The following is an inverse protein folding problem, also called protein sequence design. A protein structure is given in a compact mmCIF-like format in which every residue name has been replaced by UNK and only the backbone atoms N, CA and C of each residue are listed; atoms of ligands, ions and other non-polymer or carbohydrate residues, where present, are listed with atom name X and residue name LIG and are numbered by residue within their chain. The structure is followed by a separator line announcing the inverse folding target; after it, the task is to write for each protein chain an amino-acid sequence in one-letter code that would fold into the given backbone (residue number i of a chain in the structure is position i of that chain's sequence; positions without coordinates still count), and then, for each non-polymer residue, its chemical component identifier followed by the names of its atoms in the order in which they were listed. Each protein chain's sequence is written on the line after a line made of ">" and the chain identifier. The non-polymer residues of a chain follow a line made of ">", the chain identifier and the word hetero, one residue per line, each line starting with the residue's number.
data_IF_348442820030
#
_entry.id   IF_348442820030
#
_cell.length_a   1.000
_cell.length_b   1.000
_cell.length_c   1.000
_cell.angle_alpha   90.00
_cell.angle_beta   90.00
_cell.angle_gamma   90.00
#
_symmetry.space_group_name_H-M   'P 1'
#
loop_
_entity.id
_entity.type
_entity.pdbx_description
1 polymer ?
#
# COMPACT_ATOMS: atom_id res chain seq x y z
N UNK A 1 88.05 34.54 10.30
CA UNK A 1 86.97 34.99 11.02
C UNK A 1 85.50 34.40 9.96
N UNK A 2 84.93 33.74 10.74
CA UNK A 2 83.76 32.82 9.73
C UNK A 2 82.49 32.63 11.26
N UNK A 3 81.70 34.11 10.64
CA UNK A 3 80.58 34.11 11.72
C UNK A 3 79.24 32.80 10.83
N UNK A 4 79.01 31.93 12.15
CA UNK A 4 78.01 30.73 12.17
C UNK A 4 76.60 31.41 12.58
N UNK A 5 75.51 31.46 11.21
CA UNK A 5 74.74 31.81 11.65
C UNK A 5 73.68 30.51 12.28
N UNK A 6 72.95 30.59 13.57
CA UNK A 6 72.07 29.84 13.97
C UNK A 6 70.54 29.92 12.70
N UNK A 7 70.26 28.68 12.41
CA UNK A 7 68.46 28.99 12.00
C UNK A 7 68.10 28.52 12.71
N UNK A 8 67.00 28.14 13.54
CA UNK A 8 65.97 27.97 14.49
C UNK A 8 64.97 27.45 13.61
N UNK A 9 64.54 26.33 13.09
CA UNK A 9 64.04 25.64 12.51
C UNK A 9 62.37 25.81 14.20
N UNK A 10 61.43 26.07 13.63
CA UNK A 10 59.77 26.16 14.80
C UNK A 10 59.12 25.17 13.80
N UNK A 11 58.99 24.29 14.51
CA UNK A 11 58.28 22.77 14.37
C UNK A 11 57.03 23.37 14.44
N UNK A 12 55.50 23.64 13.63
CA UNK A 12 53.94 23.88 14.36
C UNK A 12 53.71 22.79 13.90
N UNK A 13 53.53 21.98 15.05
CA UNK A 13 52.45 20.93 15.12
C UNK A 13 51.27 21.26 15.48
N UNK A 14 50.51 21.01 13.57
CA UNK A 14 48.74 21.35 13.57
C UNK A 14 48.05 20.60 14.36
N UNK A 15 47.52 20.38 15.71
CA UNK A 15 46.82 19.86 16.42
C UNK A 15 45.49 19.45 15.52
N UNK A 16 45.00 18.71 14.38
CA UNK A 16 43.98 18.28 13.81
C UNK A 16 43.19 17.54 15.28
N UNK A 17 42.49 18.52 15.98
CA UNK A 17 40.83 18.29 16.40
C UNK A 17 39.80 17.31 15.73
N UNK A 18 39.78 15.99 16.00
CA UNK A 18 38.70 15.37 14.98
C UNK A 18 37.85 15.97 15.30
N UNK A 19 36.92 16.81 14.75
CA UNK A 19 35.55 16.69 14.75
C UNK A 19 34.71 15.76 14.32
N UNK A 20 34.61 15.45 15.82
CA UNK A 20 33.53 13.97 16.19
C UNK A 20 32.23 14.72 15.57
N UNK A 21 32.00 14.61 14.75
CA UNK A 21 30.24 14.54 14.25
C UNK A 21 29.35 14.23 15.37
N UNK A 22 28.88 14.74 16.33
CA UNK A 22 28.03 14.04 17.32
C UNK A 22 26.57 13.93 16.33
N UNK A 23 26.32 12.38 15.62
CA UNK A 23 25.25 12.48 15.50
C UNK A 23 24.15 12.63 16.87
N UNK A 24 23.44 13.41 16.67
CA UNK A 24 22.06 13.66 17.51
C UNK A 24 21.51 12.33 17.62
N UNK A 25 21.52 11.55 18.67
CA UNK A 25 20.67 10.19 18.95
C UNK A 25 19.55 10.85 19.59
N UNK A 26 18.67 10.16 19.20
CA UNK A 26 17.49 10.53 18.44
C UNK A 26 16.82 9.57 20.71
N UNK A 27 15.96 9.83 21.51
CA UNK A 27 14.97 8.99 22.32
C UNK A 27 13.76 9.20 22.15
N UNK A 28 13.38 8.15 22.42
CA UNK A 28 12.00 7.69 21.71
C UNK A 28 11.57 6.87 22.71
N UNK A 29 10.32 7.04 23.34
CA UNK A 29 9.52 7.09 24.35
C UNK A 29 7.99 6.79 23.64
N UNK A 30 7.32 5.36 24.46
CA UNK A 30 6.35 5.57 23.27
C UNK A 30 4.92 4.05 24.61
N UNK A 31 3.88 3.89 24.49
CA UNK A 31 3.01 3.07 24.80
C UNK A 31 1.87 2.66 24.35
N UNK A 32 1.84 1.52 24.00
CA UNK A 32 0.66 0.36 23.62
C UNK A 32 -0.07 0.55 23.87
N UNK A 33 -1.40 0.67 23.51
CA UNK A 33 -2.99 1.00 24.23
C UNK A 33 -3.47 0.15 23.53
N UNK A 34 -4.12 -1.08 24.33
CA UNK A 34 -5.11 -2.19 23.71
C UNK A 34 -6.26 -0.97 23.35
N UNK A 35 -6.91 -1.51 22.36
CA UNK A 35 -8.09 -0.32 21.80
C UNK A 35 -9.48 -1.21 21.71
N UNK A 36 -9.27 -2.50 22.21
CA UNK A 36 -10.10 -2.95 22.25
C UNK A 36 -10.81 -2.90 23.74
N UNK A 37 -10.06 -3.15 24.46
CA UNK A 37 -10.08 -3.38 26.47
C UNK A 37 -8.65 -2.19 26.52
N UNK A 38 -9.28 -0.96 27.14
CA UNK A 38 -8.61 0.17 27.09
C UNK A 38 -7.89 -0.23 28.69
N UNK A 39 -8.67 -1.01 29.47
CA UNK A 39 -7.90 -1.13 30.39
C UNK A 39 -6.65 -2.22 30.56
N UNK A 40 -7.15 -3.13 29.86
CA UNK A 40 -5.94 -4.56 29.58
C UNK A 40 -4.50 -3.42 29.32
N UNK A 41 -3.18 -3.85 30.58
CA UNK A 41 -2.16 -3.86 29.99
C UNK A 41 -1.60 -4.59 28.78
N UNK A 42 -0.79 -4.14 28.23
CA UNK A 42 -0.18 -4.99 26.65
C UNK A 42 1.45 -5.30 27.53
N UNK A 43 1.46 -6.01 27.65
CA UNK A 43 3.05 -6.68 28.64
C UNK A 43 3.68 -7.15 27.67
N UNK A 44 5.08 -7.33 27.40
CA UNK A 44 5.43 -8.23 26.65
C UNK A 44 5.75 -8.39 25.43
N UNK A 45 4.49 -7.06 24.80
CA UNK A 45 4.57 -7.16 22.98
C UNK A 45 6.29 -6.53 22.11
N UNK A 46 6.08 -7.22 21.43
CA UNK A 46 7.20 -6.87 20.59
C UNK A 46 6.99 -5.51 19.98
N UNK A 47 8.12 -4.67 20.34
CA UNK A 47 7.90 -3.55 19.28
C UNK A 47 9.35 -3.30 18.89
N UNK A 48 9.55 -3.04 17.61
CA UNK A 48 10.42 -2.62 16.64
C UNK A 48 10.45 -0.83 16.13
N UNK A 49 11.83 -0.45 16.19
CA UNK A 49 11.77 0.45 15.29
C UNK A 49 12.30 0.32 14.27
N UNK A 50 12.29 0.34 12.95
CA UNK A 50 12.49 -0.10 11.48
C UNK A 50 12.99 1.29 10.82
N UNK A 51 13.20 1.76 9.82
CA UNK A 51 14.17 2.30 8.68
C UNK A 51 13.90 1.88 7.33
N UNK A 52 12.44 2.36 6.99
CA UNK A 52 11.59 1.90 5.44
C UNK A 52 13.17 2.08 4.55
N UNK A 53 13.63 2.42 4.05
CA UNK A 53 14.39 3.08 3.10
C UNK A 53 15.67 1.55 3.07
N UNK A 54 16.00 1.19 4.34
CA UNK A 54 16.51 -0.32 4.56
C UNK A 54 15.98 -1.54 4.36
N UNK A 55 15.08 -1.04 4.18
CA UNK A 55 14.04 -2.74 3.52
C UNK A 55 13.50 -3.19 4.40
N UNK A 56 12.63 -2.31 5.28
CA UNK A 56 12.08 -2.80 7.13
C UNK A 56 12.74 -3.77 8.05
N UNK A 57 13.79 -3.64 7.99
CA UNK A 57 14.73 -4.48 8.74
C UNK A 57 14.97 -3.72 9.97
N UNK A 58 14.36 -4.75 11.28
CA UNK A 58 14.58 -3.77 12.57
C UNK A 58 15.75 -2.88 13.19
N UNK A 59 15.95 -1.72 12.84
CA UNK A 59 17.39 -0.89 13.57
C UNK A 59 17.18 -1.42 14.96
N UNK A 60 16.62 -1.68 15.89
CA UNK A 60 16.40 -1.80 17.71
C UNK A 60 15.30 -2.87 17.78
N UNK A 61 14.80 -3.17 18.57
CA UNK A 61 13.90 -4.04 19.22
C UNK A 61 13.79 -3.94 20.58
N UNK A 62 12.23 -3.72 21.04
CA UNK A 62 11.95 -3.89 22.55
C UNK A 62 10.81 -4.25 23.11
N UNK A 63 10.67 -4.61 23.98
CA UNK A 63 9.67 -5.06 24.51
C UNK A 63 8.65 -4.35 25.72
N UNK A 64 7.30 -4.22 25.50
CA UNK A 64 6.42 -2.91 25.83
C UNK A 64 6.74 -3.71 28.05
N UNK A 65 6.81 -2.83 28.48
CA UNK A 65 6.86 -2.98 30.38
C UNK A 65 5.42 -3.30 30.86
N UNK A 66 5.10 -3.52 32.23
CA UNK A 66 3.81 -4.20 32.78
C UNK A 66 2.79 -2.88 32.63
N UNK A 67 3.22 -1.81 32.09
CA UNK A 67 2.10 -0.62 31.67
C UNK A 67 1.96 -0.28 30.16
N UNK A 68 2.62 -1.16 29.63
CA UNK A 68 2.74 -1.34 28.07
C UNK A 68 3.69 0.12 27.76
N UNK A 69 4.48 0.43 28.08
CA UNK A 69 5.22 1.31 27.61
C UNK A 69 6.82 0.75 27.38
N UNK A 70 7.08 1.85 26.08
CA UNK A 70 8.74 1.65 25.69
C UNK A 70 9.30 2.52 25.38
N UNK A 71 10.76 2.01 25.58
CA UNK A 71 11.42 2.91 25.11
C UNK A 71 12.87 2.55 24.19
N UNK A 72 13.55 3.65 23.26
CA UNK A 72 14.33 3.30 22.40
C UNK A 72 15.37 4.34 22.50
N UNK A 73 16.44 4.33 22.60
CA UNK A 73 17.82 5.31 22.95
C UNK A 73 18.91 5.07 21.59
N UNK A 74 19.60 6.25 21.21
CA UNK A 74 20.39 6.16 20.09
C UNK A 74 19.84 6.09 18.85
N UNK A 75 18.55 6.56 18.52
CA UNK A 75 18.08 6.32 17.02
C UNK A 75 18.94 7.48 16.18
N UNK A 76 18.51 7.36 15.01
CA UNK A 76 18.98 8.39 13.85
C UNK A 76 17.63 9.68 13.72
N UNK A 77 18.13 10.73 13.83
CA UNK A 77 17.32 11.46 13.95
C UNK A 77 16.99 12.20 12.55
N UNK A 78 17.73 11.80 11.82
CA UNK A 78 17.33 11.93 9.98
C UNK A 78 16.77 10.48 9.45
N UNK A 79 16.19 10.86 8.14
CA UNK A 79 15.77 9.85 7.77
C UNK A 79 14.23 9.44 8.01
N UNK A 80 13.47 8.35 7.64
CA UNK A 80 12.14 8.26 7.68
C UNK A 80 12.13 6.93 8.72
N UNK A 81 11.89 6.77 9.98
CA UNK A 81 11.62 6.02 11.20
C UNK A 81 9.99 5.55 11.23
N UNK A 82 9.77 4.18 11.37
CA UNK A 82 8.31 3.82 11.89
C UNK A 82 8.84 2.74 12.97
N UNK A 83 7.81 3.05 13.83
CA UNK A 83 7.50 2.23 15.07
C UNK A 83 6.52 0.76 14.61
N UNK A 84 6.84 -0.27 14.23
CA UNK A 84 6.17 -1.98 14.33
C UNK A 84 6.11 -1.87 15.06
N UNK A 85 4.62 -2.67 15.96
CA UNK A 85 4.07 -3.24 17.18
C UNK A 85 3.42 -4.79 16.45
N UNK A 86 3.62 -5.24 16.91
CA UNK A 86 3.06 -7.14 16.07
C UNK A 86 2.37 -7.64 17.44
N UNK A 87 0.90 -7.38 17.29
CA UNK A 87 -0.50 -7.86 18.30
C UNK A 87 -1.08 -8.92 17.74
N UNK A 88 -1.52 -10.13 18.27
CA UNK A 88 -2.06 -10.77 17.44
C UNK A 88 -2.42 -11.15 16.18
N UNK A 89 -1.24 -11.52 15.62
CA UNK A 89 -0.61 -11.79 14.47
C UNK A 89 -0.62 -10.98 13.33
N UNK A 90 -1.07 -9.17 13.64
CA UNK A 90 -1.22 -8.01 12.68
C UNK A 90 -0.11 -6.79 13.18
N UNK A 91 0.53 -6.59 12.29
CA UNK A 91 1.49 -5.27 12.48
C UNK A 91 0.81 -3.78 12.48
N UNK A 92 1.32 -3.41 13.45
CA UNK A 92 0.81 -1.62 13.46
C UNK A 92 1.54 -1.06 13.30
N UNK A 93 1.80 0.26 12.77
CA UNK A 93 2.78 0.99 12.29
C UNK A 93 2.45 2.36 12.74
N UNK A 94 3.52 3.62 12.92
CA UNK A 94 3.76 4.52 13.41
C UNK A 94 4.68 5.35 12.58
N UNK A 95 4.24 6.65 11.95
CA UNK A 95 5.65 7.77 11.92
C UNK A 95 6.13 8.01 13.05
N UNK A 96 7.70 8.16 13.19
CA UNK A 96 8.37 8.70 14.32
C UNK A 96 8.81 10.03 13.93
N UNK A 97 8.31 11.12 14.68
CA UNK A 97 8.62 12.63 14.29
C UNK A 97 9.42 13.06 16.15
N UNK A 98 10.52 13.19 15.87
CA UNK A 98 11.27 14.00 16.40
C UNK A 98 11.30 15.39 16.83
N UNK A 99 11.24 15.86 17.78
CA UNK A 99 11.49 17.45 18.41
C UNK A 99 12.96 17.76 18.23
N UNK A 100 13.21 19.44 17.94
CA UNK A 100 14.47 19.97 17.72
C UNK A 100 15.64 19.54 19.16
N UNK A 101 15.01 18.77 19.91
CA UNK A 101 15.77 17.85 21.16
C UNK A 101 16.27 16.86 20.39
N UNK A 102 15.50 16.12 19.85
CA UNK A 102 16.27 14.73 19.40
C UNK A 102 14.72 14.01 20.23
N UNK A 103 13.55 14.40 20.73
CA UNK A 103 13.07 13.25 21.56
C UNK A 103 11.85 12.97 20.90
N UNK A 104 11.32 11.91 20.65
CA UNK A 104 9.64 11.22 20.22
C UNK A 104 8.91 10.72 21.23
N UNK A 105 7.59 11.05 20.92
CA UNK A 105 6.75 10.24 21.89
C UNK A 105 5.52 10.02 20.85
N UNK A 106 5.52 9.00 21.02
CA UNK A 106 3.95 7.84 20.46
C UNK A 106 3.40 7.42 21.06
N UNK A 107 2.05 7.28 21.16
CA UNK A 107 1.22 6.52 21.56
C UNK A 107 0.21 5.63 20.24
N UNK A 108 0.47 4.08 20.48
CA UNK A 108 -0.27 3.26 19.07
C UNK A 108 -1.01 2.26 19.67
N UNK A 109 -2.08 2.14 19.08
CA UNK A 109 -3.32 1.49 19.63
C UNK A 109 -3.29 -0.02 18.56
N UNK A 110 -2.94 -0.66 19.25
CA UNK A 110 -3.29 -2.17 18.94
C UNK A 110 -4.95 -2.78 19.30
N UNK A 111 -5.63 -4.08 18.16
CA UNK A 111 -6.56 -4.71 18.80
C UNK A 111 -6.55 -5.81 18.22
N UNK A 112 -7.44 -6.45 19.85
CA UNK A 112 -7.67 -8.19 19.32
C UNK A 112 -8.40 -7.81 17.89
N UNK A 113 -8.08 -9.81 17.48
CA UNK A 113 -8.58 -9.57 16.09
C UNK A 113 -10.00 -10.52 16.37
N UNK A 114 -11.04 -10.41 14.94
CA UNK A 114 -12.05 -11.14 14.84
C UNK A 114 -12.28 -11.65 13.31
N UNK A 115 -13.06 -12.83 13.17
CA UNK A 115 -13.68 -13.45 11.71
C UNK A 115 -14.83 -12.92 11.85
N UNK A 116 -15.39 -12.09 12.51
CA UNK A 116 -16.89 -11.97 12.11
C UNK A 116 -17.44 -10.64 11.88
N UNK A 117 -17.86 -11.20 10.85
CA UNK A 117 -17.90 -10.05 9.52
C UNK A 117 -19.65 -8.85 10.25
N UNK A 118 -19.62 -9.03 11.26
CA UNK A 118 -20.50 -8.18 12.24
C UNK A 118 -19.92 -6.68 11.90
N UNK A 119 -20.32 -5.66 11.86
CA UNK A 119 -19.63 -4.28 11.46
C UNK A 119 -18.58 -4.08 10.55
N UNK A 120 -18.66 -5.22 9.35
CA UNK A 120 -17.77 -4.61 8.32
C UNK A 120 -19.12 -4.00 7.53
N UNK A 121 -18.18 -3.74 6.78
CA UNK A 121 -19.61 -3.19 5.61
C UNK A 121 -18.45 -2.59 4.61
N UNK A 122 -18.61 -2.71 2.85
CA UNK A 122 -18.77 -1.77 2.00
C UNK A 122 -19.50 -0.23 2.06
N UNK A 123 -18.43 0.25 2.12
CA UNK A 123 -18.92 1.79 2.27
C UNK A 123 -19.10 2.47 0.97
N UNK A 124 -18.67 2.57 0.26
CA UNK A 124 -18.33 2.87 -0.77
C UNK A 124 -17.54 2.12 -2.27
N UNK A 125 -18.15 2.31 -3.48
CA UNK A 125 -17.23 1.44 -4.57
C UNK A 125 -17.28 2.46 -5.78
N UNK A 126 -16.08 2.96 -6.44
CA UNK A 126 -16.08 3.60 -7.47
C UNK A 126 -15.40 2.85 -8.46
N UNK A 127 -15.32 2.73 -9.84
CA UNK A 127 -14.92 2.06 -10.54
C UNK A 127 -14.68 3.26 -12.01
N UNK A 128 -12.98 3.22 -12.23
CA UNK A 128 -12.82 3.87 -13.25
C UNK A 128 -12.40 2.88 -14.60
N UNK A 129 -13.01 3.30 -15.55
CA UNK A 129 -12.49 2.49 -17.10
C UNK A 129 -11.76 3.73 -18.19
N UNK A 130 -10.63 3.28 -18.69
CA UNK A 130 -9.94 3.81 -19.26
C UNK A 130 -9.43 3.17 -20.72
N UNK A 131 -9.77 3.43 -21.41
CA UNK A 131 -9.09 3.14 -23.07
C UNK A 131 -7.95 3.80 -23.58
N UNK A 132 -6.65 2.98 -23.24
CA UNK A 132 -5.53 3.46 -23.42
C UNK A 132 -5.26 2.73 -25.43
N UNK A 133 -4.15 3.29 -25.73
CA UNK A 133 -3.66 2.93 -27.07
C UNK A 133 -3.25 1.15 -26.54
N UNK A 134 -3.05 0.61 -25.60
CA UNK A 134 -2.67 -0.75 -25.18
C UNK A 134 -3.47 -1.73 -24.98
N UNK A 135 -4.84 -1.06 -24.24
CA UNK A 135 -6.05 -1.85 -23.97
C UNK A 135 -7.15 -1.27 -23.34
N UNK A 136 -7.90 -1.48 -22.85
CA UNK A 136 -8.97 -1.16 -21.84
C UNK A 136 -8.07 -1.57 -20.45
N UNK A 137 -8.07 -0.31 -19.24
CA UNK A 137 -7.80 -0.63 -17.86
C UNK A 137 -8.75 -0.10 -17.52
N UNK A 138 -9.07 -0.88 -15.98
CA UNK A 138 -10.09 -0.24 -15.21
C UNK A 138 -9.07 -0.26 -13.49
N UNK A 139 -9.53 0.56 -12.85
CA UNK A 139 -9.66 0.93 -11.26
C UNK A 139 -10.80 0.93 -10.75
N UNK A 140 -10.54 0.10 -9.54
CA UNK A 140 -11.97 -0.22 -8.39
C UNK A 140 -11.53 0.27 -7.04
N UNK A 141 -12.20 0.93 -6.50
CA UNK A 141 -11.41 1.52 -5.58
C UNK A 141 -12.88 1.12 -4.59
N UNK A 142 -12.36 0.47 -3.39
CA UNK A 142 -13.38 0.05 -2.34
C UNK A 142 -13.09 0.40 -0.96
N UNK A 143 -13.95 1.30 -0.67
CA UNK A 143 -14.01 2.00 0.54
C UNK A 143 -14.57 1.22 1.75
N UNK A 144 -13.65 0.13 2.84
CA UNK A 144 -14.41 -0.88 3.42
C UNK A 144 -14.37 -0.54 5.10
N UNK A 145 -15.22 -0.23 5.56
CA UNK A 145 -15.63 0.21 7.22
C UNK A 145 -15.56 -0.80 8.04
N UNK A 146 -14.18 -0.77 8.87
CA UNK A 146 -14.60 -1.74 10.30
C UNK A 146 -14.66 -0.95 11.59
N UNK A 147 -16.11 -0.99 11.50
CA UNK A 147 -17.53 -0.81 12.55
C UNK A 147 -17.49 -1.45 13.91
N UNK A 148 -16.10 -2.85 14.02
CA UNK A 148 -16.50 -3.33 15.10
C UNK A 148 -17.01 -2.95 16.57
N UNK A 149 -17.79 -3.55 17.36
CA UNK A 149 -18.24 -3.25 18.50
C UNK A 149 -18.26 -4.07 19.66
N UNK A 150 -16.95 -4.23 20.71
CA UNK A 150 -15.87 -3.09 20.48
C UNK A 150 -15.08 -3.74 19.58
N UNK A 151 -14.14 -2.42 19.17
CA UNK A 151 -12.99 -2.06 18.45
C UNK A 151 -12.51 -3.35 18.25
N UNK A 152 -12.05 -4.22 16.89
CA UNK A 152 -11.51 -5.05 16.73
C UNK A 152 -10.59 -5.33 15.18
N UNK A 153 -9.76 -5.50 14.97
CA UNK A 153 -9.11 -6.16 13.56
C UNK A 153 -9.93 -6.64 12.88
N UNK A 154 -10.50 -6.83 12.02
CA UNK A 154 -11.08 -8.40 11.25
C UNK A 154 -9.99 -8.95 10.63
N UNK A 155 -9.88 -9.89 10.35
CA UNK A 155 -9.36 -10.74 9.19
C UNK A 155 -10.04 -12.11 9.70
N UNK A 156 -9.39 -12.98 8.40
CA UNK A 156 -9.90 -14.68 8.20
C UNK A 156 -8.88 -15.36 7.07
N UNK A 157 -9.04 -16.26 7.51
CA UNK A 157 -7.95 -17.40 6.58
C UNK A 157 -8.57 -17.51 4.83
N UNK A 158 -9.68 -17.46 4.58
CA UNK A 158 -10.54 -17.16 3.34
C UNK A 158 -10.28 -15.91 2.78
N UNK A 159 -9.51 -14.85 3.86
CA UNK A 159 -9.63 -13.05 3.25
C UNK A 159 -10.21 -12.54 3.70
N UNK A 160 -10.02 -11.54 3.85
CA UNK A 160 -10.20 -9.97 5.21
C UNK A 160 -11.35 -9.53 3.93
N UNK A 161 -10.81 -9.36 2.18
CA UNK A 161 -11.32 -8.70 1.02
C UNK A 161 -11.23 -9.80 -0.03
N UNK A 162 -12.91 -9.78 -0.81
CA UNK A 162 -12.32 -10.52 -1.90
C UNK A 162 -13.14 -9.50 -3.05
N UNK A 163 -12.64 -9.92 -4.02
CA UNK A 163 -13.36 -9.24 -5.45
C UNK A 163 -13.08 -10.19 -7.03
N UNK A 164 -13.95 -9.69 -7.50
CA UNK A 164 -14.18 -11.03 -8.67
C UNK A 164 -12.99 -10.78 -9.73
N UNK A 165 -12.66 -11.76 -10.37
CA UNK A 165 -11.81 -12.60 -11.23
C UNK A 165 -12.29 -12.13 -12.39
N UNK A 166 -12.27 -11.01 -13.80
CA UNK A 166 -13.23 -10.75 -14.20
C UNK A 166 -12.37 -11.58 -16.11
N UNK A 167 -13.14 -12.59 -16.39
CA UNK A 167 -12.72 -12.84 -17.40
C UNK A 167 -11.81 -12.66 -18.81
N UNK A 168 -10.80 -13.53 -19.40
CA UNK A 168 -10.03 -13.01 -19.90
C UNK A 168 -9.02 -11.63 -19.61
N UNK A 169 -9.30 -11.75 -18.66
CA UNK A 169 -7.51 -11.34 -18.23
C UNK A 169 -6.65 -11.91 -18.18
N UNK A 170 -5.18 -11.77 -18.21
CA UNK A 170 -3.95 -12.57 -18.97
C UNK A 170 -2.99 -12.68 -17.66
N UNK A 171 -3.06 -11.46 -17.23
CA UNK A 171 -2.44 -10.54 -15.82
C UNK A 171 -2.81 -10.42 -14.85
N UNK A 172 -2.26 -10.97 -13.78
CA UNK A 172 -3.06 -10.81 -12.25
C UNK A 172 -3.54 -9.05 -11.88
N UNK A 173 -4.22 -9.28 -11.54
CA UNK A 173 -4.85 -7.53 -11.09
C UNK A 173 -3.77 -6.83 -10.07
N UNK A 174 -3.44 -5.65 -9.85
CA UNK A 174 -2.62 -4.96 -9.27
C UNK A 174 -3.60 -4.55 -7.83
N UNK A 175 -3.06 -4.51 -6.52
CA UNK A 175 -3.70 -4.62 -5.63
C UNK A 175 -2.93 -3.78 -4.95
N UNK A 176 -3.44 -2.36 -3.81
CA UNK A 176 -2.88 -1.64 -3.19
C UNK A 176 -4.05 -1.19 -2.36
N UNK A 177 -3.68 -1.26 -0.89
CA UNK A 177 -4.28 -1.22 0.34
C UNK A 177 -3.88 0.07 1.62
N UNK A 178 -4.67 0.93 1.20
CA UNK A 178 -4.58 2.04 2.61
C UNK A 178 -5.43 1.77 3.15
N UNK A 179 -4.29 1.22 4.60
CA UNK A 179 -4.89 1.54 6.26
C UNK A 179 -5.98 2.84 6.71
N UNK A 180 -6.55 2.61 7.54
CA UNK A 180 -7.02 3.66 8.61
C UNK A 180 -5.82 4.30 9.49
N UNK A 181 -6.26 5.97 9.09
CA UNK A 181 -4.58 6.84 9.40
C UNK A 181 -3.48 6.92 8.59
N UNK A 182 -3.28 6.09 7.55
CA UNK A 182 -2.40 6.04 6.48
C UNK A 182 -2.62 6.86 5.60
N UNK A 183 -1.82 7.35 4.78
CA UNK A 183 -1.87 8.10 3.82
C UNK A 183 -0.64 6.99 2.32
N UNK A 184 -0.15 6.22 2.95
CA UNK A 184 0.47 5.57 2.13
C UNK A 184 0.08 4.25 1.93
N UNK A 185 -0.27 3.50 0.33
CA UNK A 185 -0.49 2.52 0.22
C UNK A 185 -0.05 1.48 0.15
N UNK A 186 0.25 0.27 0.31
CA UNK A 186 0.99 -0.93 0.60
C UNK A 186 0.62 -1.56 -0.42
N UNK A 187 1.19 -2.40 -1.24
CA UNK A 187 0.78 -3.02 -2.51
C UNK A 187 0.61 -4.54 -2.00
N UNK A 188 -0.33 -5.47 -2.44
CA UNK A 188 -0.03 -6.47 -1.56
C UNK A 188 -0.52 -7.08 -2.93
N UNK A 189 -0.02 -8.72 -3.03
CA UNK A 189 -0.16 -9.64 -4.40
C UNK A 189 -1.28 -10.22 -4.19
N UNK A 190 -2.39 -10.00 -4.87
CA UNK A 190 -4.02 -10.99 -4.71
C UNK A 190 -3.73 -12.56 -4.81
N UNK A 191 -4.30 -13.08 -3.67
CA UNK A 191 -4.40 -14.76 -3.57
C UNK A 191 -5.71 -14.98 -4.76
N UNK A 192 -5.52 -15.92 -5.43
CA UNK A 192 -6.77 -16.28 -6.34
C UNK A 192 -7.27 -17.66 -5.14
N UNK A 193 -8.86 -17.44 -5.31
CA UNK A 193 -9.68 -18.52 -4.69
C UNK A 193 -9.54 -20.20 -5.45
N UNK A 194 -10.22 -20.77 -4.70
CA UNK A 194 -9.22 -22.48 -5.01
C UNK A 194 -10.44 -22.52 -6.21
N UNK A 195 -11.53 -22.10 -6.09
CA UNK A 195 -12.58 -22.08 -7.58
C UNK A 195 -12.16 -21.49 -9.16
N UNK A 196 -11.03 -20.43 -8.83
CA UNK A 196 -11.04 -19.67 -10.02
C UNK A 196 -11.06 -18.55 -10.34
N UNK A 197 -12.70 -18.40 -9.65
CA UNK A 197 -13.75 -16.96 -9.72
C UNK A 197 -13.19 -15.87 -9.56
N UNK A 198 -12.46 -15.80 -8.16
CA UNK A 198 -12.25 -14.47 -7.32
C UNK A 198 -10.73 -14.42 -6.61
N UNK A 199 -10.44 -13.20 -6.54
CA UNK A 199 -8.80 -12.68 -6.09
C UNK A 199 -9.58 -12.33 -4.60
N UNK A 200 -8.20 -12.31 -3.56
CA UNK A 200 -9.01 -12.41 -2.06
C UNK A 200 -7.54 -11.52 -1.56
N UNK A 201 -7.57 -11.63 -0.34
CA UNK A 201 -6.36 -10.06 0.21
C UNK A 201 -6.30 -10.66 1.73
N UNK A 202 -5.49 -11.32 2.49
CA UNK A 202 -5.50 -11.55 3.88
C UNK A 202 -5.31 -10.18 4.26
N UNK A 203 -4.85 -9.24 3.95
CA UNK A 203 -4.53 -7.95 4.52
C UNK A 203 -5.65 -6.98 5.78
N UNK A 204 -4.97 -7.16 6.69
CA UNK A 204 -5.88 -7.29 8.26
C UNK A 204 -7.30 -6.01 8.45
N UNK A 205 -7.84 -5.97 8.26
CA UNK A 205 -8.68 -4.80 8.26
C UNK A 205 -8.99 -3.91 9.91
N UNK A 206 -8.09 -3.33 9.73
CA UNK A 206 -7.87 -2.38 11.80
C UNK A 206 -9.22 -1.45 11.37
N UNK A 207 -9.77 -1.18 12.74
CA UNK A 207 -11.07 -0.39 12.98
C UNK A 207 -11.15 1.38 11.92
N UNK A 208 -11.88 1.75 11.46
CA UNK A 208 -11.85 2.61 10.52
C UNK A 208 -12.25 2.21 9.19
N UNK A 209 -12.13 3.13 8.45
CA UNK A 209 -12.12 2.57 6.91
C UNK A 209 -10.56 2.15 6.19
N UNK A 210 -10.40 1.21 5.34
CA UNK A 210 -9.71 0.70 4.77
C UNK A 210 -9.86 1.17 2.99
N UNK A 211 -8.99 1.63 2.61
CA UNK A 211 -8.99 1.57 0.77
C UNK A 211 -8.43 0.53 0.26
N UNK A 212 -9.19 -0.48 -1.08
CA UNK A 212 -8.18 -1.52 -1.79
C UNK A 212 -8.81 -0.99 -3.04
N UNK A 213 -7.63 -0.56 -3.69
CA UNK A 213 -7.78 -0.03 -5.04
C UNK A 213 -7.16 -1.20 -6.06
N UNK A 214 -7.84 -1.73 -6.64
CA UNK A 214 -7.62 -2.96 -7.90
C UNK A 214 -7.53 -2.50 -9.12
N UNK A 215 -6.15 -2.37 -9.66
CA UNK A 215 -5.88 -2.26 -11.10
C UNK A 215 -5.81 -3.48 -12.31
N UNK A 216 -6.67 -3.68 -13.18
CA UNK A 216 -6.45 -4.24 -14.35
C UNK A 216 -6.85 -3.74 -15.74
N UNK A 217 -5.88 -4.98 -16.79
CA UNK A 217 -5.96 -4.78 -17.96
C UNK A 217 -6.66 -5.66 -18.93
N UNK A 218 -7.27 -5.21 -19.37
CA UNK A 218 -8.47 -5.78 -20.12
C UNK A 218 -7.75 -5.68 -21.82
N UNK A 219 -8.27 -6.75 -22.59
CA UNK A 219 -7.81 -6.84 -24.24
C UNK A 219 -9.24 -5.97 -24.90
N UNK A 220 -8.67 -4.91 -25.67
CA UNK A 220 -9.87 -4.06 -26.45
C UNK A 220 -9.97 -5.07 -27.54
N UNK A 221 -10.79 -5.62 -27.62
CA UNK A 221 -10.94 -6.44 -29.24
C UNK A 221 -12.29 -6.11 -29.99
N UNK A 222 -12.67 -5.64 -31.55
CA UNK A 222 -13.61 -5.13 -32.09
C UNK A 222 -14.37 -4.20 -31.32
N UNK A 223 -13.48 -3.08 -31.07
CA UNK A 223 -14.14 -2.03 -29.71
C UNK A 223 -14.94 -2.06 -28.98
N UNK A 224 -14.92 -3.17 -28.39
CA UNK A 224 -15.08 -3.14 -27.48
C UNK A 224 -15.48 -4.68 -26.13
N UNK A 225 -14.86 -4.35 -25.07
CA UNK A 225 -15.31 -5.63 -23.91
C UNK A 225 -16.23 -5.41 -23.08
N UNK A 226 -16.63 -6.81 -22.69
CA UNK A 226 -17.75 -7.18 -21.91
C UNK A 226 -17.11 -7.14 -20.31
N UNK A 227 -17.82 -6.36 -19.61
CA UNK A 227 -17.32 -6.94 -18.53
C UNK A 227 -18.36 -7.44 -17.43
N UNK A 228 -17.66 -8.85 -16.90
CA UNK A 228 -18.45 -9.40 -16.07
C UNK A 228 -18.34 -9.83 -14.33
N UNK A 229 -18.64 -9.18 -13.52
CA UNK A 229 -18.59 -9.33 -12.44
C UNK A 229 -19.49 -9.57 -11.17
N UNK A 230 -19.26 -10.25 -10.50
CA UNK A 230 -19.81 -10.64 -9.15
C UNK A 230 -19.09 -9.95 -8.03
N UNK A 231 -20.40 -9.44 -7.16
CA UNK A 231 -20.59 -8.82 -5.95
C UNK A 231 -20.63 -9.59 -4.52
N UNK A 232 -19.90 -9.47 -4.25
CA UNK A 232 -19.10 -10.55 -2.62
C UNK A 232 -19.96 -9.57 -1.52
N UNK A 233 -20.12 -8.95 -1.59
CA UNK A 233 -20.84 -7.56 -0.48
C UNK A 233 -21.74 -7.24 -1.18
N UNK A 234 -22.92 -6.73 -0.16
CA UNK A 234 -23.47 -5.68 -0.58
C UNK A 234 -23.37 -4.13 -0.75
N UNK A 235 -23.44 -3.42 -2.13
CA UNK A 235 -23.52 -2.35 -2.42
C UNK A 235 -24.04 -1.59 -2.66
N UNK A 236 -24.47 -0.03 -1.72
CA UNK A 236 -25.64 0.93 -2.27
C UNK A 236 -25.78 1.45 -3.48
N UNK A 237 -24.90 1.78 -3.95
CA UNK A 237 -24.91 2.45 -5.45
C UNK A 237 -23.19 2.24 -5.68
N UNK A 238 -23.23 2.64 -6.92
CA UNK A 238 -21.54 2.41 -8.06
C UNK A 238 -21.35 3.63 -8.60
N UNK A 239 -20.54 4.65 -8.77
CA UNK A 239 -19.82 5.47 -9.48
C UNK A 239 -18.89 5.22 -10.43
N UNK A 240 -19.33 5.14 -12.30
CA UNK A 240 -18.33 4.71 -12.77
C UNK A 240 -18.15 5.42 -13.57
N UNK A 241 -16.89 6.07 -14.04
CA UNK A 241 -15.86 6.82 -14.67
C UNK A 241 -15.59 6.00 -15.90
N UNK A 242 -15.86 6.47 -17.10
CA UNK A 242 -15.47 6.10 -18.35
C UNK A 242 -14.47 7.30 -18.97
N UNK A 243 -13.76 6.89 -19.83
CA UNK A 243 -12.34 7.63 -20.51
C UNK A 243 -12.44 6.85 -21.69
N UNK A 244 -12.31 7.46 -22.98
CA UNK A 244 -12.84 9.17 -23.48
C UNK A 244 -14.32 8.89 -23.57
N UNK A 245 -15.22 9.80 -23.39
CA UNK A 245 -16.25 10.51 -23.01
C UNK A 245 -17.23 9.73 -24.31
N UNK A 246 -16.99 9.74 -25.29
CA UNK A 246 -17.62 8.82 -26.58
C UNK A 246 -17.39 7.31 -26.38
N UNK A 247 -16.60 6.97 -25.17
CA UNK A 247 -16.90 5.18 -25.36
C UNK A 247 -18.36 4.92 -24.43
N UNK A 248 -19.50 4.16 -24.87
CA UNK A 248 -20.42 3.83 -24.38
C UNK A 248 -20.35 3.00 -23.04
N UNK A 249 -20.78 3.05 -22.07
CA UNK A 249 -20.98 1.71 -21.19
C UNK A 249 -23.03 1.72 -20.76
N UNK A 250 -23.18 0.06 -21.61
CA UNK A 250 -24.51 -0.53 -21.45
C UNK A 250 -24.42 -1.84 -20.68
N UNK A 251 -25.51 -1.43 -20.11
CA UNK A 251 -26.34 -2.49 -19.20
C UNK A 251 -27.17 -2.37 -18.29
N UNK A 252 -27.56 -3.54 -17.81
CA UNK A 252 -28.38 -3.67 -16.43
C UNK A 252 -28.25 -2.57 -15.42
N UNK A 253 -29.58 -1.68 -15.19
CA UNK A 253 -29.31 -0.69 -14.03
C UNK A 253 -28.51 0.54 -14.34
N UNK A 254 -28.07 0.34 -15.27
CA UNK A 254 -27.13 1.84 -15.28
C UNK A 254 -27.74 3.04 -15.91
N UNK A 255 -27.43 3.77 -15.29
CA UNK A 255 -27.95 5.65 -15.76
C UNK A 255 -26.49 6.66 -16.05
N UNK A 256 -26.53 6.74 -16.95
CA UNK A 256 -25.59 7.94 -17.35
C UNK A 256 -26.02 9.36 -17.03
N UNK A 257 -24.87 9.71 -16.01
CA UNK A 257 -25.37 10.65 -15.17
C UNK A 257 -24.68 12.19 -15.96
N UNK A 258 -23.66 12.35 -16.31
CA UNK A 258 -22.97 13.54 -16.81
C UNK A 258 -22.11 13.01 -17.90
N UNK A 259 -21.36 14.28 -18.70
CA UNK A 259 -20.50 13.85 -19.39
C UNK A 259 -19.74 14.99 -19.96
N UNK A 260 -18.48 15.16 -19.37
CA UNK A 260 -17.63 16.19 -19.24
C UNK A 260 -16.74 16.49 -20.59
N UNK A 261 -17.11 17.27 -21.45
CA UNK A 261 -15.96 17.13 -22.59
C UNK A 261 -14.51 17.83 -21.98
N UNK A 262 -14.42 18.76 -21.39
CA UNK A 262 -13.55 19.40 -21.51
C UNK A 262 -12.31 18.52 -20.50
N UNK A 263 -13.10 17.54 -19.84
CA UNK A 263 -11.98 16.70 -19.57
C UNK A 263 -12.28 14.90 -19.60
N UNK A 264 -13.19 15.34 -20.89
CA UNK A 264 -12.86 13.94 -21.56
C UNK A 264 -13.76 12.72 -21.06
N UNK A 265 -14.25 12.63 -19.92
CA UNK A 265 -14.87 11.86 -19.40
C UNK A 265 -16.50 11.76 -19.26
N UNK A 266 -17.26 10.59 -19.45
CA UNK A 266 -18.75 10.19 -18.98
C UNK A 266 -18.55 9.66 -17.66
N UNK A 267 -20.02 9.71 -16.72
CA UNK A 267 -20.15 9.30 -15.52
C UNK A 267 -21.34 8.30 -15.48
N UNK A 268 -21.06 7.47 -15.08
CA UNK A 268 -22.64 6.65 -15.02
C UNK A 268 -23.02 6.20 -13.24
N UNK A 269 -23.79 6.08 -12.82
CA UNK A 269 -24.17 5.36 -11.80
C UNK A 269 -24.78 3.93 -12.05
N UNK A 270 -24.78 3.40 -11.12
CA UNK A 270 -25.79 2.24 -10.90
C UNK A 270 -26.18 1.78 -9.38
N UNK A 271 -27.52 1.58 -9.17
CA UNK A 271 -28.27 1.42 -7.85
C UNK A 271 -27.86 0.15 -7.13
N UNK A 272 -28.77 -0.11 -5.99
CA UNK A 272 -28.40 -1.41 -5.16
C UNK A 272 -27.91 -2.59 -5.94
N UNK A 273 -26.78 -3.00 -5.62
CA UNK A 273 -26.24 -4.45 -6.14
C UNK A 273 -26.12 -5.52 -4.35
N UNK A 274 -27.09 -6.84 -4.36
CA UNK A 274 -26.67 -7.73 -3.42
C UNK A 274 -25.72 -8.21 -3.70
N UNK A 275 -25.08 -8.69 -2.62
CA UNK A 275 -24.36 -9.80 -2.62
C UNK A 275 -24.57 -10.88 -3.31
N UNK A 276 -23.63 -12.06 -3.98
CA UNK A 276 -23.99 -12.75 -4.90
C UNK A 276 -24.29 -12.54 -6.35
N UNK A 277 -24.95 -11.41 -6.72
CA UNK A 277 -25.31 -10.91 -7.85
C UNK A 277 -23.88 -11.13 -8.40
N UNK A 278 -23.93 -11.40 -10.23
CA UNK A 278 -23.55 -11.26 -11.07
C UNK A 278 -24.35 -9.64 -12.04
N UNK A 279 -23.46 -9.16 -12.45
CA UNK A 279 -23.77 -8.13 -13.35
C UNK A 279 -22.92 -8.26 -14.41
N UNK A 280 -23.37 -7.88 -15.86
CA UNK A 280 -23.03 -7.60 -17.17
C UNK A 280 -22.70 -5.83 -17.71
N UNK A 281 -21.87 -5.67 -18.06
CA UNK A 281 -21.58 -4.57 -18.57
C UNK A 281 -20.82 -4.26 -19.93
N UNK A 282 -21.19 -3.87 -20.91
CA UNK A 282 -20.43 -3.86 -21.94
C UNK A 282 -20.18 -2.30 -22.03
N UNK A 283 -18.41 -2.43 -22.25
CA UNK A 283 -17.98 -1.02 -23.18
C UNK A 283 -17.72 -1.23 -24.20
N UNK A 284 -18.07 0.07 -24.84
CA UNK A 284 -17.54 0.08 -26.40
C UNK A 284 -17.56 1.42 -27.11
N UNK A 285 -17.09 1.44 -28.38
CA UNK A 285 -16.59 2.64 -28.82
C UNK A 285 -15.48 3.15 -28.33
N UNK A 286 -15.30 4.70 -28.48
CA UNK A 286 -14.07 5.79 -27.76
C UNK A 286 -12.92 5.46 -28.97
N UNK A 287 -12.08 6.59 -28.89
CA UNK A 287 -10.40 6.93 -29.31
C UNK A 287 -9.54 6.32 -28.00
N UNK A 288 -9.23 5.33 -28.49
CA UNK A 288 -7.54 5.45 -27.69
C UNK A 288 -7.44 6.65 -27.25
N UNK A 289 -7.46 7.24 -25.99
CA UNK A 289 -6.35 8.02 -25.65
C UNK A 289 -4.72 8.02 -25.22
N UNK A 290 -4.12 8.70 -25.93
CA UNK A 290 -2.85 8.77 -25.84
C UNK A 290 -1.69 8.93 -24.59
N UNK A 291 -1.52 8.05 -23.66
CA UNK A 291 -1.06 8.34 -22.39
C UNK A 291 0.12 9.79 -22.70
N UNK A 292 -0.76 10.84 -22.12
CA UNK A 292 0.45 12.26 -21.79
C UNK A 292 1.84 11.96 -21.44
N UNK A 293 2.22 12.50 -22.58
CA UNK A 293 4.08 12.36 -22.39
C UNK A 293 4.21 12.75 -20.87
N UNK A 294 4.80 12.79 -19.64
CA UNK A 294 5.15 14.20 -18.98
C UNK A 294 5.55 14.94 -19.37
N UNK A 295 4.94 16.41 -18.74
CA UNK A 295 5.65 17.33 -18.78
C UNK A 295 7.08 17.60 -18.04
N UNK A 296 8.06 18.04 -18.76
CA UNK A 296 9.30 18.16 -18.57
C UNK A 296 9.28 18.66 -16.74
N UNK A 297 10.28 18.10 -16.08
CA UNK A 297 10.02 18.67 -14.27
C UNK A 297 10.15 20.42 -14.48
N UNK A 298 9.14 20.91 -14.02
CA UNK A 298 8.57 22.51 -14.32
C UNK A 298 9.81 22.88 -12.47
N UNK A 299 10.87 23.44 -12.85
CA UNK A 299 11.08 24.35 -11.69
C UNK A 299 10.19 24.75 -10.36
N UNK A 300 10.95 24.52 -9.52
CA UNK A 300 10.12 24.95 -7.81
C UNK A 300 8.38 26.63 -8.42
N UNK A 301 7.44 25.70 -8.37
CA UNK A 301 6.59 26.81 -8.48
C UNK A 301 6.36 26.76 -6.72
N UNK A 302 6.46 27.78 -5.97
CA UNK A 302 5.89 28.25 -4.84
C UNK A 302 4.33 27.74 -4.68
N UNK A 303 3.41 27.44 -3.77
CA UNK A 303 2.66 26.99 -3.13
C UNK A 303 1.61 28.26 -2.98
N UNK A 304 1.14 29.34 -3.56
CA UNK A 304 0.67 30.05 -3.25
C UNK A 304 -0.87 29.96 -2.51
N UNK A 305 -1.25 30.05 -1.32
CA UNK A 305 -2.23 29.54 -0.87
C UNK A 305 -3.46 30.50 -1.24
N UNK A 306 -4.57 30.17 -2.43
CA UNK A 306 -5.56 31.20 -2.67
C UNK A 306 -6.47 30.37 -2.00
N UNK A 307 -7.47 31.38 -1.00
CA UNK A 307 -8.43 31.51 -0.01
C UNK A 307 -9.60 30.57 -1.07
N UNK A 308 -10.41 29.63 -0.75
CA UNK A 308 -11.52 28.85 -1.37
C UNK A 308 -12.65 29.78 -1.46
N UNK A 309 -13.72 29.71 -2.30
CA UNK A 309 -14.81 30.13 -2.66
C UNK A 309 -15.60 29.54 -2.37
N UNK A 310 -16.57 29.92 -1.70
CA UNK A 310 -17.53 30.05 -0.24
C UNK A 310 -18.83 28.96 -1.66
N UNK A 311 -18.92 28.74 -2.75
CA UNK A 311 -19.56 28.33 -3.54
C UNK A 311 -19.54 26.68 -3.05
N UNK A 312 -18.25 26.00 -2.44
CA UNK A 312 -18.50 24.46 -2.58
C UNK A 312 -19.35 23.79 -1.36
N UNK A 313 -19.94 24.53 -0.39
CA UNK A 313 -20.25 24.10 0.90
C UNK A 313 -21.86 24.08 0.84
N UNK A 314 -22.37 24.61 -0.60
CA UNK A 314 -23.87 24.31 -0.64
C UNK A 314 -23.99 22.44 -1.64
N UNK A 315 -22.82 22.57 -2.48
CA UNK A 315 -23.23 21.20 -3.34
C UNK A 315 -21.99 20.20 -2.80
N UNK A 316 -21.47 19.96 -1.37
CA UNK A 316 -20.63 18.59 -0.76
C UNK A 316 -20.40 17.86 -1.59
N UNK A 317 -22.14 17.11 -1.47
CA UNK A 317 -23.08 15.99 -1.55
C UNK A 317 -22.48 15.32 -3.05
N UNK A 318 -22.53 16.07 -3.66
CA UNK A 318 -22.37 16.17 -5.27
C UNK A 318 -20.62 16.51 -6.02
N UNK A 319 -20.04 17.51 -5.26
CA UNK A 319 -18.69 17.41 -5.47
C UNK A 319 -17.64 16.62 -4.75
N UNK A 320 -18.02 16.28 -3.72
CA UNK A 320 -16.80 15.16 -2.73
C UNK A 320 -16.55 14.31 -3.63
N UNK A 321 -17.73 13.36 -4.33
CA UNK A 321 -17.68 12.12 -5.09
C UNK A 321 -16.92 12.67 -6.49
N UNK A 322 -16.83 13.71 -6.79
CA UNK A 322 -16.26 14.46 -8.50
C UNK A 322 -14.80 14.65 -7.89
N UNK A 323 -14.55 15.05 -6.94
CA UNK A 323 -13.19 15.62 -6.32
C UNK A 323 -12.60 14.25 -6.47
N UNK A 324 -12.76 13.65 -5.47
CA UNK A 324 -12.32 11.88 -5.32
C UNK A 324 -12.27 11.07 -6.15
N UNK A 325 -13.14 11.21 -7.70
CA UNK A 325 -12.91 10.42 -8.84
C UNK A 325 -11.94 11.02 -9.21
N UNK A 326 -11.89 12.69 -9.53
CA UNK A 326 -10.53 13.31 -9.98
C UNK A 326 -9.51 13.09 -9.64
N UNK A 327 -9.29 13.17 -8.43
CA UNK A 327 -8.22 12.50 -7.54
C UNK A 327 -7.76 11.23 -7.61
N UNK A 328 -8.58 9.98 -7.68
CA UNK A 328 -8.18 9.16 -8.27
C UNK A 328 -8.09 8.76 -9.46
N UNK A 329 -8.07 9.25 -10.42
CA UNK A 329 -8.06 9.57 -12.01
C UNK A 329 -6.93 10.13 -11.97
N UNK A 330 -6.42 11.42 -11.18
CA UNK A 330 -5.40 12.02 -10.98
C UNK A 330 -3.83 11.08 -10.51
N UNK A 331 -4.16 10.47 -9.36
CA UNK A 331 -2.98 9.13 -8.88
C UNK A 331 -2.88 8.50 -9.82
N UNK A 332 -3.93 7.48 -10.49
CA UNK A 332 -4.07 6.40 -11.46
C UNK A 332 -3.05 7.35 -12.73
N UNK A 333 -3.26 8.54 -12.91
CA UNK A 333 -2.35 9.28 -14.42
C UNK A 333 -0.66 9.16 -13.61
N UNK A 334 -1.22 9.84 -12.54
CA UNK A 334 0.58 9.78 -11.63
C UNK A 334 1.18 8.67 -12.05
N UNK A 335 0.43 7.34 -11.17
CA UNK A 335 0.88 5.77 -11.28
C UNK A 335 0.97 4.98 -12.32
N UNK A 336 0.13 5.57 -13.60
CA UNK A 336 0.56 5.13 -15.16
C UNK A 336 2.26 5.21 -15.92
N UNK A 337 2.76 6.51 -15.03
CA UNK A 337 3.64 6.44 -15.92
C UNK A 337 4.82 6.31 -15.08
N UNK A 338 4.36 5.08 -14.20
CA UNK A 338 6.03 3.91 -13.81
C UNK A 338 6.27 2.87 -14.69
N UNK A 339 5.54 2.92 -15.72
CA UNK A 339 5.39 1.53 -16.38
C UNK A 339 5.87 2.40 -17.63
N UNK A 340 6.86 2.77 -17.87
CA UNK A 340 7.93 3.35 -19.33
C UNK A 340 9.03 1.77 -18.85
N UNK A 341 8.62 0.36 -19.44
CA UNK A 341 9.93 -0.56 -19.66
C UNK A 341 10.99 -0.16 -20.56
N UNK A 342 11.89 0.11 -19.67
CA UNK A 342 13.16 0.25 -21.11
C UNK A 342 13.69 -0.44 -21.78
N UNK A 343 14.06 -0.61 -23.05
CA UNK A 343 14.76 -1.83 -23.54
C UNK A 343 15.66 -2.08 -22.89
N UNK A 344 15.45 -3.44 -22.10
CA UNK A 344 16.15 -4.04 -21.02
C UNK A 344 15.08 -4.18 -19.95
N UNK A 345 14.29 -4.56 -20.07
CA UNK A 345 12.86 -4.66 -18.55
C UNK A 345 12.79 -6.07 -18.83
N UNK A 346 13.10 -6.94 -19.74
CA UNK A 346 13.10 -8.58 -19.91
C UNK A 346 14.18 -8.79 -18.77
N UNK A 347 15.08 -8.54 -18.71
CA UNK A 347 17.11 -9.08 -18.51
C UNK A 347 16.66 -8.23 -16.77
N UNK A 348 16.00 -6.86 -16.68
CA UNK A 348 15.69 -6.04 -15.21
C UNK A 348 14.87 -7.17 -14.26
N UNK A 349 13.94 -7.94 -14.95
CA UNK A 349 12.96 -9.03 -14.84
C UNK A 349 13.24 -9.86 -14.09
N UNK A 350 14.25 -10.62 -14.99
CA UNK A 350 14.39 -11.68 -14.60
C UNK A 350 15.43 -11.38 -13.49
N UNK A 351 16.40 -10.75 -13.39
CA UNK A 351 17.73 -10.13 -12.53
C UNK A 351 16.51 -10.14 -11.30
N UNK A 352 16.00 -9.50 -11.17
CA UNK A 352 14.71 -9.25 -9.95
C UNK A 352 14.25 -10.51 -9.37
N UNK A 353 14.06 -11.40 -10.46
CA UNK A 353 13.23 -12.85 -9.84
C UNK A 353 14.28 -13.93 -9.30
N UNK A 354 15.86 -13.33 -10.05
CA UNK A 354 17.05 -14.16 -9.28
C UNK A 354 17.32 -13.72 -7.75
N UNK A 355 17.10 -12.45 -7.39
CA UNK A 355 17.42 -11.60 -6.21
C UNK A 355 16.19 -11.91 -5.36
N UNK A 356 15.01 -12.38 -5.64
CA UNK A 356 13.96 -12.62 -4.89
C UNK A 356 14.26 -14.20 -4.17
N UNK A 357 14.55 -14.65 -5.46
CA UNK A 357 15.35 -16.54 -5.02
C UNK A 357 15.72 -16.51 -3.83
N UNK A 358 17.40 -15.85 -4.00
CA UNK A 358 18.02 -15.64 -3.34
C UNK A 358 18.10 -15.35 -1.83
N UNK A 359 16.65 -13.90 -1.77
CA UNK A 359 15.94 -13.63 -0.55
C UNK A 359 15.62 -15.32 0.17
N UNK A 360 14.78 -15.86 -0.83
CA UNK A 360 13.92 -16.82 0.00
C UNK A 360 14.55 -17.78 0.60
N UNK A 361 15.55 -18.21 -0.20
CA UNK A 361 16.72 -19.06 -0.30
C UNK A 361 17.11 -19.02 1.67
N UNK A 362 17.89 -17.83 1.86
CA UNK A 362 18.25 -17.12 2.93
C UNK A 362 17.72 -16.93 3.88
N UNK A 363 16.48 -16.66 3.65
CA UNK A 363 14.86 -16.68 4.70
C UNK A 363 14.70 -18.11 5.17
N UNK A 364 14.88 -19.25 4.51
CA UNK A 364 14.64 -20.29 4.70
C UNK A 364 16.05 -20.76 5.61
N UNK A 365 17.18 -20.46 4.98
CA UNK A 365 17.65 -20.84 5.81
C UNK A 365 18.35 -20.56 7.33
N UNK A 366 17.75 -19.18 7.42
CA UNK A 366 17.39 -18.20 8.46
C UNK A 366 16.51 -19.06 9.59
N UNK A 367 15.27 -19.38 9.03
CA UNK A 367 14.46 -20.21 9.74
C UNK A 367 14.78 -21.95 10.13
N UNK A 368 15.76 -22.52 9.29
CA UNK A 368 15.94 -23.74 9.70
C UNK A 368 17.14 -23.28 10.69
N UNK A 369 18.07 -22.40 11.01
CA UNK A 369 19.00 -21.82 11.89
C UNK A 369 18.31 -21.44 13.01
N UNK A 370 17.64 -21.12 13.22
CA UNK A 370 16.67 -20.72 14.20
C UNK A 370 15.94 -21.99 14.67
N UNK A 371 15.17 -22.76 13.96
CA UNK A 371 14.45 -23.84 14.81
C UNK A 371 15.88 -25.00 15.29
N UNK A 372 17.02 -25.29 14.91
CA UNK A 372 18.21 -25.84 15.31
C UNK A 372 18.73 -25.05 16.55
N UNK A 373 18.02 -23.90 16.79
CA UNK A 373 18.50 -22.76 18.43
C UNK A 373 17.53 -23.01 19.26
N UNK A 374 16.45 -23.83 18.89
CA UNK A 374 15.17 -24.31 19.77
C UNK A 374 14.40 -22.80 19.65
N UNK A 375 14.97 -21.56 19.35
CA UNK A 375 14.84 -20.45 19.42
C UNK A 375 12.59 -20.28 18.56
N UNK A 376 12.43 -21.65 17.54
CA UNK A 376 11.28 -21.51 16.91
C UNK A 376 10.51 -23.03 17.24
N UNK A 377 9.20 -22.76 17.73
CA UNK A 377 8.08 -24.09 17.44
C UNK A 377 8.20 -24.57 17.05
N UNK A 378 7.97 -26.08 16.44
CA UNK A 378 7.71 -27.23 15.44
C UNK A 378 6.70 -26.86 14.27
N UNK A 379 5.10 -26.57 15.07
CA UNK A 379 4.47 -25.92 14.44
C UNK A 379 4.69 -25.17 13.00
N UNK A 380 5.12 -23.83 13.98
CA UNK A 380 5.33 -22.62 13.23
C UNK A 380 6.60 -22.38 12.58
N UNK A 381 7.64 -23.18 12.91
CA UNK A 381 8.39 -23.54 11.57
C UNK A 381 7.73 -24.23 10.74
N UNK A 382 7.52 -25.20 10.42
CA UNK A 382 7.23 -25.96 9.19
C UNK A 382 6.17 -25.20 8.36
N UNK A 383 5.38 -24.44 9.19
CA UNK A 383 4.17 -23.84 8.31
C UNK A 383 5.18 -22.69 7.42
N UNK A 384 5.93 -22.01 8.30
CA UNK A 384 6.83 -20.92 7.34
C UNK A 384 7.24 -21.51 6.77
N UNK A 385 8.41 -22.91 6.75
CA UNK A 385 8.98 -23.22 5.80
C UNK A 385 8.56 -23.94 4.56
N UNK A 386 6.87 -24.46 4.62
CA UNK A 386 6.19 -24.84 3.85
C UNK A 386 5.90 -23.62 2.72
N UNK A 387 5.42 -22.57 3.35
CA UNK A 387 5.18 -20.96 2.86
C UNK A 387 6.38 -20.61 1.91
N UNK A 388 7.27 -20.43 2.64
CA UNK A 388 8.56 -20.69 1.75
C UNK A 388 8.86 -21.14 0.72
N UNK A 389 8.63 -22.67 0.47
CA UNK A 389 8.93 -23.36 -0.35
C UNK A 389 8.20 -23.51 -1.74
N UNK A 390 6.66 -22.66 -1.18
CA UNK A 390 5.66 -22.91 -2.08
C UNK A 390 5.83 -21.30 -3.14
N UNK A 391 6.47 -20.43 -2.30
CA UNK A 391 6.87 -19.08 -2.86
C UNK A 391 8.28 -19.33 -3.87
N UNK A 392 9.31 -20.19 -3.66
CA UNK A 392 10.43 -20.64 -4.32
C UNK A 392 10.26 -21.35 -5.58
N UNK A 393 8.93 -22.28 -5.50
CA UNK A 393 8.35 -22.91 -6.73
C UNK A 393 8.06 -22.11 -7.36
N UNK A 394 7.38 -21.19 -7.06
CA UNK A 394 6.45 -20.06 -8.30
C UNK A 394 7.51 -19.46 -8.93
N UNK A 395 8.52 -19.16 -8.04
CA UNK A 395 9.63 -18.03 -8.59
C UNK A 395 9.89 -19.25 -9.76
N UNK A 396 10.42 -20.42 -9.55
CA UNK A 396 11.66 -20.97 -10.29
C UNK A 396 10.57 -21.65 -11.72
N UNK A 397 9.32 -21.92 -11.56
CA UNK A 397 8.56 -21.85 -12.87
C UNK A 397 8.68 -20.41 -13.64
N UNK A 398 8.20 -19.45 -13.04
CA UNK A 398 8.25 -18.02 -14.00
C UNK A 398 9.75 -17.86 -14.42
N UNK A 399 11.27 -18.31 -13.70
CA UNK A 399 12.18 -18.65 -14.53
C UNK A 399 12.57 -19.45 -15.72
N UNK A 400 11.57 -20.32 -15.48
CA UNK A 400 11.23 -21.38 -16.75
C UNK A 400 10.59 -20.78 -17.62
N UNK A 401 9.47 -20.28 -17.67
CA UNK A 401 9.15 -20.28 -18.37
C UNK A 401 9.39 -18.74 -19.53
N UNK A 402 10.50 -18.63 -18.99
CA UNK A 402 11.49 -16.99 -19.21
C UNK A 402 12.61 -17.05 -20.18
N UNK A 403 13.00 -18.74 -20.40
CA UNK A 403 14.34 -19.24 -20.89
C UNK A 403 13.52 -19.90 -22.04
#
# INVERSE_FOLDING_TARGET
>A
MMHVRNAALILAAALVVPFVYSQNQGVMEGRLIDGTDPAKALTGVSVDVIQPELGMTALKSSKTDSLGKFQFNGLPTTGSLLVRADYRDVSYFSPVTFDERGKARIEMRVYETTDSTSGIRLANLQIAFKLASDGLRSIESYEIDNQTKPPRTFMRADGSFRFSKVPGITDPPSLDVTSPGSSMPVTQAPLESADGQSYYSLYPLKPGTSTFEVGQQFPWQNGSFTFRKKFYQDVSSINMGVIPQDMTLSGQGLAKVQTDAAQNFAIYAVGPIKAGTEVVWTLSGGIPVADAQAPPPSEESQAQVMPMPTLIGQNALIIGPLLLLGLVIMLWYASSRVIVQPAGAKEARVQELRERREQLLNYIAALDAQYEKQALDRRRYVRLREQGKRHLRRIAMLLEKKR
#
